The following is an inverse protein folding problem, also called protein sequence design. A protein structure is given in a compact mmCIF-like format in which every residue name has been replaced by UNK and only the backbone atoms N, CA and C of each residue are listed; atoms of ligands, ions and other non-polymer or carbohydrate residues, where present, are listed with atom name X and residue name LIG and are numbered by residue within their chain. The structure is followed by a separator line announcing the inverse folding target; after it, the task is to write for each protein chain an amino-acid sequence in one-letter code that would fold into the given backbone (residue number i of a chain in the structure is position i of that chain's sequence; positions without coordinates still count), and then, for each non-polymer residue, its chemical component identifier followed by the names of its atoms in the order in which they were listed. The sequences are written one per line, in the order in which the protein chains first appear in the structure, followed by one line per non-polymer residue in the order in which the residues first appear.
data_IF_998568743574
#
_entry.id   IF_998568743574
#
_cell.length_a   1.000
_cell.length_b   1.000
_cell.length_c   1.000
_cell.angle_alpha   90.00
_cell.angle_beta   90.00
_cell.angle_gamma   90.00
#
_symmetry.space_group_name_H-M   'P 1'
#
loop_
_entity.id
_entity.type
_entity.pdbx_description
1 polymer ?
#
# COMPACT_ATOMS: atom_id res chain seq x y z
N UNK A 1 5.08 -9.36 -0.55
CA UNK A 1 6.01 -10.14 -0.11
C UNK A 1 6.21 -10.86 0.89
N UNK A 2 6.86 -11.86 1.37
CA UNK A 2 7.24 -12.82 2.53
C UNK A 2 7.45 -11.56 3.97
N UNK A 3 6.75 -11.55 4.71
CA UNK A 3 6.67 -10.75 6.19
C UNK A 3 8.08 -11.89 7.12
N UNK A 4 7.89 -12.49 6.98
CA UNK A 4 9.21 -13.70 7.73
C UNK A 4 10.08 -13.98 6.30
N UNK A 5 11.39 -13.66 6.39
CA UNK A 5 12.25 -13.68 5.01
C UNK A 5 12.72 -15.41 5.25
N UNK A 6 12.84 -15.93 6.20
CA UNK A 6 13.39 -17.29 6.70
C UNK A 6 12.55 -17.87 7.69
N UNK A 7 11.70 -18.43 7.05
CA UNK A 7 10.58 -19.20 7.75
C UNK A 7 11.01 -20.73 8.38
N UNK A 8 12.07 -21.61 8.23
CA UNK A 8 12.83 -22.41 8.55
C UNK A 8 13.79 -22.31 10.10
N UNK A 9 14.29 -21.11 9.93
CA UNK A 9 15.35 -20.40 10.47
C UNK A 9 14.34 -20.29 11.98
N UNK A 10 13.13 -19.50 11.71
CA UNK A 10 12.28 -18.73 12.36
C UNK A 10 11.47 -19.66 13.22
N UNK A 11 10.64 -21.16 12.65
CA UNK A 11 10.18 -21.83 13.30
C UNK A 11 11.32 -23.16 13.74
N UNK A 12 12.59 -23.05 13.61
CA UNK A 12 13.59 -24.01 14.34
C UNK A 12 13.85 -22.92 15.56
N UNK A 13 13.90 -21.68 16.09
CA UNK A 13 14.03 -20.96 16.85
C UNK A 13 12.78 -21.38 17.88
N UNK A 14 11.58 -20.99 17.30
CA UNK A 14 10.69 -21.21 17.76
C UNK A 14 10.14 -23.02 18.68
N UNK A 15 10.66 -23.45 18.00
CA UNK A 15 10.72 -24.79 18.53
C UNK A 15 11.99 -25.03 19.81
N UNK A 16 12.91 -24.67 19.64
CA UNK A 16 14.00 -24.49 20.69
C UNK A 16 13.35 -23.87 21.64
N UNK A 17 12.39 -22.72 21.89
CA UNK A 17 11.49 -21.95 23.12
C UNK A 17 11.06 -22.85 23.37
N UNK A 18 10.16 -23.41 22.60
CA UNK A 18 9.21 -24.26 22.98
C UNK A 18 9.29 -25.59 23.67
N UNK A 19 10.69 -26.16 23.58
CA UNK A 19 11.32 -27.43 24.36
C UNK A 19 11.80 -26.82 25.75
N UNK A 20 12.47 -25.60 25.66
CA UNK A 20 13.33 -24.94 26.80
C UNK A 20 12.04 -24.13 27.53
N UNK A 21 10.73 -23.57 27.49
CA UNK A 21 9.59 -23.89 28.34
C UNK A 21 9.15 -25.41 28.80
N UNK A 22 8.70 -26.10 27.94
CA UNK A 22 8.70 -27.84 28.27
C UNK A 22 9.38 -28.18 28.99
N UNK A 23 10.55 -28.08 29.40
CA UNK A 23 11.72 -28.39 30.52
C UNK A 23 11.57 -27.56 31.31
N UNK A 24 10.77 -26.49 32.00
CA UNK A 24 10.68 -25.65 32.57
C UNK A 24 12.36 -24.58 32.83
N UNK A 25 13.04 -24.51 31.92
CA UNK A 25 14.06 -23.91 31.65
C UNK A 25 14.31 -22.43 31.66
N UNK A 26 12.79 -21.90 31.53
CA UNK A 26 12.51 -20.38 31.90
C UNK A 26 11.82 -20.13 32.91
N UNK A 27 11.34 -20.88 34.26
CA UNK A 27 10.91 -20.01 35.07
C UNK A 27 11.35 -19.49 35.51
N UNK A 28 12.71 -20.38 35.85
CA UNK A 28 13.67 -19.06 37.22
C UNK A 28 14.36 -17.93 36.79
N UNK A 29 14.30 -17.03 36.57
CA UNK A 29 15.26 -16.03 36.31
C UNK A 29 16.64 -15.92 36.48
N UNK A 30 17.25 -16.69 37.81
CA UNK A 30 18.73 -16.76 38.34
C UNK A 30 19.04 -18.04 37.32
N UNK A 31 18.52 -18.82 36.87
CA UNK A 31 19.00 -20.30 36.15
C UNK A 31 18.84 -20.28 34.66
N UNK A 32 17.95 -19.04 34.36
CA UNK A 32 18.06 -18.90 32.64
C UNK A 32 19.28 -19.17 31.93
N UNK A 33 19.12 -19.77 31.07
CA UNK A 33 20.36 -20.40 30.33
C UNK A 33 20.79 -19.14 29.43
N UNK A 34 22.30 -18.78 29.17
CA UNK A 34 22.58 -17.63 28.71
C UNK A 34 22.57 -16.78 27.46
N UNK A 35 21.88 -17.89 26.67
CA UNK A 35 21.22 -17.69 25.54
C UNK A 35 20.23 -16.69 25.32
N UNK A 36 19.15 -17.27 26.27
CA UNK A 36 17.69 -16.74 26.03
C UNK A 36 17.74 -14.85 26.95
N UNK A 37 19.22 -14.94 27.48
CA UNK A 37 19.38 -13.38 28.07
C UNK A 37 20.38 -12.58 26.57
N UNK A 38 20.56 -12.79 25.59
CA UNK A 38 21.25 -12.54 24.92
C UNK A 38 20.17 -11.34 23.86
N UNK A 39 20.81 -10.45 23.35
CA UNK A 39 19.61 -9.59 22.40
C UNK A 39 19.16 -10.06 21.12
N UNK A 40 19.86 -11.16 20.70
CA UNK A 40 19.28 -11.58 19.74
C UNK A 40 18.25 -12.54 20.46
N UNK A 41 18.28 -13.07 20.84
CA UNK A 41 16.88 -13.95 21.28
C UNK A 41 15.79 -12.71 22.21
N UNK A 42 16.30 -11.96 22.53
CA UNK A 42 15.19 -10.96 22.50
C UNK A 42 14.91 -10.47 21.49
N UNK A 43 15.62 -10.14 20.53
CA UNK A 43 15.15 -9.55 19.04
C UNK A 43 14.22 -10.86 18.31
N UNK A 44 14.82 -12.17 18.49
CA UNK A 44 13.33 -13.23 17.80
C UNK A 44 12.36 -12.76 18.68
N UNK A 45 12.23 -12.86 20.37
CA UNK A 45 10.96 -12.28 20.71
C UNK A 45 9.99 -11.56 20.62
N UNK A 46 10.64 -10.30 20.30
CA UNK A 46 10.40 -9.55 19.34
C UNK A 46 9.79 -9.47 17.86
N UNK A 47 11.05 -10.50 17.12
CA UNK A 47 9.85 -11.28 15.92
C UNK A 47 8.77 -12.00 16.18
N UNK A 48 8.64 -12.89 16.84
CA UNK A 48 7.62 -13.82 17.08
C UNK A 48 6.54 -12.63 17.70
N UNK A 49 6.26 -12.17 18.95
CA UNK A 49 5.69 -11.30 19.07
C UNK A 49 4.95 -10.32 17.48
N UNK A 50 5.62 -9.58 16.59
CA UNK A 50 4.68 -9.01 15.87
C UNK A 50 4.44 -10.39 14.64
N UNK A 51 4.86 -11.12 14.64
CA UNK A 51 4.53 -12.35 13.86
C UNK A 51 3.02 -12.65 14.24
N UNK A 52 2.54 -12.94 15.54
CA UNK A 52 1.61 -13.18 15.97
C UNK A 52 0.22 -12.21 15.48
N UNK A 53 0.66 -10.60 16.15
CA UNK A 53 0.24 -9.86 15.74
C UNK A 53 -0.55 -9.36 14.50
N UNK A 54 0.46 -9.95 13.11
CA UNK A 54 0.19 -9.66 11.88
C UNK A 54 -0.70 -10.90 11.48
N UNK A 55 -0.34 -12.29 12.29
CA UNK A 55 -1.43 -13.26 12.17
C UNK A 55 -2.54 -13.24 12.81
N UNK A 56 -2.73 -12.47 13.89
CA UNK A 56 -4.05 -11.97 14.24
C UNK A 56 -4.62 -11.11 13.51
N UNK A 57 -4.26 -9.81 13.03
CA UNK A 57 -4.66 -9.27 12.22
C UNK A 57 -5.25 -9.64 10.65
N UNK A 58 -4.79 -10.68 9.77
CA UNK A 58 -5.42 -11.87 9.19
C UNK A 58 -6.39 -12.59 9.51
N UNK A 59 -6.43 -12.98 10.67
CA UNK A 59 -7.53 -14.12 11.64
C UNK A 59 -8.72 -13.97 10.86
N UNK A 60 -9.69 -14.97 11.37
CA UNK A 60 -10.94 -14.85 11.25
C UNK A 60 -12.04 -14.14 12.72
N UNK A 61 -10.74 -13.63 13.65
CA UNK A 61 -11.01 -12.81 14.83
C UNK A 61 -12.01 -11.63 14.58
N UNK A 62 -13.61 -11.25 14.60
CA UNK A 62 -14.31 -10.08 14.95
C UNK A 62 -13.30 -8.93 14.74
N UNK A 63 -13.87 -8.37 14.73
CA UNK A 63 -12.98 -6.67 14.23
C UNK A 63 -12.28 -6.27 15.33
N UNK A 64 -13.46 -6.28 16.54
CA UNK A 64 -13.03 -5.18 18.09
C UNK A 64 -12.21 -6.51 18.40
N UNK A 65 -12.03 -7.28 18.80
CA UNK A 65 -10.70 -8.44 19.20
C UNK A 65 -9.59 -8.70 18.93
N UNK A 66 -9.67 -8.71 17.03
CA UNK A 66 -8.92 -9.07 16.40
C UNK A 66 -7.71 -7.70 16.14
N UNK A 67 -8.61 -6.63 16.47
CA UNK A 67 -7.38 -5.42 16.50
C UNK A 67 -6.81 -4.86 17.67
N UNK A 68 -7.60 -5.04 19.24
CA UNK A 68 -7.22 -4.58 20.56
C UNK A 68 -6.03 -5.72 20.40
N UNK A 69 -6.07 -7.04 19.76
CA UNK A 69 -5.40 -8.33 20.32
C UNK A 69 -4.11 -8.07 19.16
N UNK A 70 -4.32 -7.37 18.42
CA UNK A 70 -3.34 -7.09 17.42
C UNK A 70 -1.96 -6.43 17.71
N UNK A 71 -2.90 -4.91 18.19
CA UNK A 71 -2.13 -4.18 18.60
C UNK A 71 -0.92 -4.44 20.07
N UNK A 72 -2.14 -5.11 21.12
CA UNK A 72 -1.17 -6.29 22.50
C UNK A 72 -0.27 -6.22 21.96
N UNK A 73 -0.21 -7.43 20.89
CA UNK A 73 0.93 -7.85 20.76
C UNK A 73 2.38 -7.11 19.87
N UNK A 74 1.80 -5.97 18.98
CA UNK A 74 2.71 -5.10 18.31
C UNK A 74 3.56 -4.46 19.47
N UNK A 75 2.53 -3.80 20.41
CA UNK A 75 3.36 -3.25 21.60
C UNK A 75 4.05 -4.32 22.47
N UNK A 76 4.10 -5.36 22.69
CA UNK A 76 4.46 -5.99 23.23
C UNK A 76 6.16 -6.53 22.71
N UNK A 77 5.87 -6.46 20.96
CA UNK A 77 7.00 -6.79 20.01
C UNK A 77 7.70 -5.41 20.29
N UNK A 78 7.39 -4.13 20.53
CA UNK A 78 7.99 -2.76 20.39
C UNK A 78 8.58 -3.22 22.14
N UNK A 79 8.09 -3.33 22.74
CA UNK A 79 8.89 -3.15 24.42
C UNK A 79 10.15 -4.48 23.98
N UNK A 80 10.29 -5.92 23.90
CA UNK A 80 11.34 -7.00 23.17
C UNK A 80 12.61 -6.09 22.33
N UNK A 81 12.11 -4.90 21.61
CA UNK A 81 13.12 -4.55 20.60
C UNK A 81 13.76 -3.36 21.79
N UNK A 82 12.95 -2.56 22.58
CA UNK A 82 13.18 -1.19 23.77
C UNK A 82 14.67 -2.43 24.81
N UNK A 83 13.72 -3.61 24.97
CA UNK A 83 14.82 -4.11 25.79
C UNK A 83 15.89 -5.07 24.80
N UNK A 84 16.17 -5.08 23.63
CA UNK A 84 17.34 -5.11 22.68
C UNK A 84 18.15 -4.17 22.56
N UNK A 85 17.93 -3.20 23.16
CA UNK A 85 18.66 -1.95 22.41
C UNK A 85 18.38 -1.28 20.94
N UNK A 86 17.73 -2.04 20.21
CA UNK A 86 17.56 -1.87 18.93
C UNK A 86 17.85 -0.53 17.97
N UNK A 87 18.41 0.17 18.89
CA UNK A 87 18.42 1.68 18.00
C UNK A 87 19.92 1.62 18.02
N UNK A 88 20.80 1.46 19.15
CA UNK A 88 22.01 1.48 19.30
C UNK A 88 22.79 0.13 18.86
N UNK A 89 21.95 -1.35 18.90
CA UNK A 89 22.58 -2.34 18.47
C UNK A 89 21.51 -3.06 17.75
N UNK A 90 21.41 -2.37 16.29
CA UNK A 90 20.21 -3.35 15.12
C UNK A 90 20.25 -4.37 15.20
N UNK A 91 19.68 -5.32 14.80
CA UNK A 91 19.68 -6.64 14.24
C UNK A 91 18.73 -6.78 13.32
N UNK A 92 19.10 -7.72 12.29
CA UNK A 92 18.09 -8.67 11.05
C UNK A 92 17.01 -8.76 12.28
N UNK A 93 16.34 -9.44 13.19
CA UNK A 93 15.46 -9.81 13.68
C UNK A 93 14.83 -8.07 14.16
N UNK A 94 15.34 -7.66 14.50
CA UNK A 94 14.91 -5.85 14.78
C UNK A 94 14.29 -5.29 13.90
N UNK A 95 15.15 -5.67 12.82
CA UNK A 95 14.55 -4.30 11.45
C UNK A 95 13.40 -5.13 11.25
N UNK A 96 13.70 -6.28 10.94
CA UNK A 96 12.20 -7.03 9.94
C UNK A 96 11.19 -7.08 11.19
N UNK A 97 11.15 -7.43 12.38
CA UNK A 97 9.84 -6.99 13.28
C UNK A 97 9.60 -5.38 13.55
N UNK A 98 10.66 -4.27 12.70
CA UNK A 98 9.82 -3.16 13.15
C UNK A 98 9.61 -2.85 11.58
N UNK A 99 9.31 -3.34 10.09
CA UNK A 99 9.16 -3.89 9.12
C UNK A 99 7.51 -4.30 9.11
N UNK A 100 7.21 -5.70 10.27
CA UNK A 100 6.08 -6.11 10.29
C UNK A 100 5.08 -5.25 11.59
N UNK A 101 5.67 -4.58 12.27
CA UNK A 101 4.92 -3.86 13.15
C UNK A 101 4.83 -2.35 12.68
N UNK A 102 5.07 -2.11 11.61
CA UNK A 102 4.85 -1.00 10.32
C UNK A 102 4.01 -1.07 9.54
N UNK A 103 3.90 -2.90 9.16
CA UNK A 103 2.63 -2.87 7.81
C UNK A 103 1.50 -3.00 9.45
N UNK A 104 1.58 -3.42 10.33
CA UNK A 104 0.60 -3.68 11.40
C UNK A 104 -0.37 -2.10 11.68
N UNK A 105 0.09 -1.57 12.06
CA UNK A 105 0.39 0.17 12.48
C UNK A 105 -0.73 0.63 11.00
N UNK A 106 -0.14 0.34 9.51
CA UNK A 106 -0.47 1.00 8.77
C UNK A 106 -2.11 0.10 7.83
N UNK A 107 -2.17 -0.88 8.30
CA UNK A 107 -3.23 -1.53 8.21
C UNK A 107 -4.09 -1.61 9.25
N UNK A 108 -3.68 -0.82 10.56
CA UNK A 108 -4.93 -0.27 11.38
C UNK A 108 -5.57 1.05 11.58
N UNK A 109 -4.94 1.74 9.77
CA UNK A 109 -5.18 3.19 9.43
C UNK A 109 -4.06 3.84 10.71
N UNK A 110 -3.10 3.94 11.16
CA UNK A 110 -2.05 4.50 11.51
C UNK A 110 -1.43 4.21 10.88
N UNK A 111 -1.27 5.14 9.94
CA UNK A 111 -0.51 5.23 8.33
C UNK A 111 0.53 6.20 8.65
N UNK A 112 0.36 7.19 8.89
CA UNK A 112 1.24 8.30 9.53
C UNK A 112 2.49 8.10 10.67
N UNK A 113 2.22 7.06 11.58
CA UNK A 113 2.77 6.30 12.48
C UNK A 113 3.52 5.24 11.66
N UNK A 114 3.18 4.51 11.01
CA UNK A 114 3.78 3.55 10.30
C UNK A 114 5.20 4.20 9.39
N UNK A 115 4.83 5.06 8.67
CA UNK A 115 5.42 6.03 7.76
C UNK A 115 6.77 6.36 8.72
N UNK A 116 6.54 6.97 9.66
CA UNK A 116 7.76 7.56 10.42
C UNK A 116 8.75 6.44 11.21
N UNK A 117 7.94 5.47 11.41
CA UNK A 117 8.39 4.24 12.05
C UNK A 117 9.41 3.46 10.73
N UNK A 118 8.55 3.86 9.46
CA UNK A 118 9.61 2.87 8.47
C UNK A 118 10.68 3.97 7.98
N UNK A 119 10.57 5.45 7.85
CA UNK A 119 11.51 6.14 8.35
C UNK A 119 13.09 5.83 9.22
N UNK A 120 12.35 5.89 10.09
CA UNK A 120 13.76 5.15 10.95
C UNK A 120 14.22 3.83 11.14
N UNK A 121 13.27 2.60 10.53
CA UNK A 121 13.74 1.24 10.27
C UNK A 121 14.37 1.35 9.15
N UNK A 122 14.42 2.04 7.76
CA UNK A 122 15.40 1.97 6.31
C UNK A 122 16.47 2.63 7.39
N UNK A 123 16.95 3.76 7.92
CA UNK A 123 17.57 4.41 8.66
C UNK A 123 18.66 3.24 9.45
N UNK A 124 17.99 2.26 10.58
CA UNK A 124 18.72 1.15 11.02
C UNK A 124 19.14 0.03 10.27
N UNK A 125 18.50 -0.19 8.88
CA UNK A 125 19.09 -1.19 8.23
C UNK A 125 20.27 -0.33 7.37
N UNK A 126 20.32 0.90 7.03
CA UNK A 126 21.30 1.15 6.40
C UNK A 126 22.37 1.79 7.38
N UNK A 127 22.72 1.93 8.27
CA UNK A 127 23.88 1.63 9.85
C UNK A 127 24.31 0.13 9.65
N UNK A 128 23.43 -0.63 9.26
CA UNK A 128 23.53 -2.00 9.61
C UNK A 128 24.43 -2.55 7.86
N UNK A 129 24.30 -1.94 6.92
CA UNK A 129 24.74 -1.98 5.32
C UNK A 129 24.14 -2.51 4.51
N UNK A 130 22.64 -2.60 4.60
CA UNK A 130 21.67 -3.74 4.10
C UNK A 130 21.85 -3.12 2.74
N UNK A 131 21.87 -1.86 2.38
CA UNK A 131 21.81 -0.74 1.57
C UNK A 131 22.79 -0.83 0.57
N UNK A 132 23.81 -1.99 0.52
CA UNK A 132 25.30 -1.40 0.09
C UNK A 132 25.44 -2.99 -0.43
N UNK A 133 25.75 -3.09 -2.12
CA UNK A 133 25.83 -4.19 -3.04
C UNK A 133 27.33 -4.09 -2.42
N UNK A 134 28.21 -5.37 -2.16
CA UNK A 134 29.72 -4.77 -2.22
C UNK A 134 30.13 -5.30 -3.58
N UNK A 135 30.96 -3.95 -4.02
CA UNK A 135 31.24 -3.81 -5.56
C UNK A 135 32.59 -4.95 -5.46
N UNK A 136 32.94 -5.47 -4.64
CA UNK A 136 33.86 -6.58 -4.77
C UNK A 136 33.24 -8.03 -4.93
N UNK A 137 33.79 -8.54 -6.49
CA UNK A 137 32.96 -10.08 -6.97
C UNK A 137 33.26 -10.67 -5.76
N UNK A 138 34.55 -11.13 -5.01
CA UNK A 138 34.72 -11.89 -3.78
C UNK A 138 33.71 -12.07 -3.05
N UNK A 139 33.36 -10.44 -2.74
CA UNK A 139 32.78 -10.52 -1.54
C UNK A 139 30.48 -10.40 -1.50
N UNK A 140 30.38 -10.21 -3.37
CA UNK A 140 29.54 -10.52 -3.93
C UNK A 140 28.85 -11.92 -3.41
N UNK A 141 29.36 -12.76 -3.15
CA UNK A 141 29.19 -14.37 -2.93
C UNK A 141 29.18 -13.96 -1.38
N UNK A 142 29.21 -13.41 -0.34
CA UNK A 142 28.99 -13.21 0.64
C UNK A 142 27.96 -12.30 1.07
N UNK A 143 26.85 -11.84 0.18
CA UNK A 143 25.82 -11.14 0.60
C UNK A 143 24.51 -12.15 1.14
N UNK A 144 24.46 -11.87 2.43
CA UNK A 144 23.27 -12.75 2.68
C UNK A 144 22.03 -12.34 2.07
N UNK A 145 21.74 -13.47 1.71
CA UNK A 145 19.97 -13.61 1.24
C UNK A 145 19.03 -12.99 1.84
N UNK A 146 19.31 -13.06 3.01
CA UNK A 146 18.05 -12.81 4.29
C UNK A 146 17.86 -11.13 4.21
N UNK A 147 19.62 -10.48 4.23
CA UNK A 147 19.62 -9.19 4.09
C UNK A 147 19.20 -8.44 3.45
N UNK A 148 19.50 -9.35 1.96
CA UNK A 148 18.49 -8.44 1.19
C UNK A 148 17.49 -8.50 0.53
N UNK A 149 16.69 -9.71 1.30
CA UNK A 149 15.54 -9.64 1.15
C UNK A 149 14.88 -8.88 2.04
N UNK A 150 15.34 -8.45 3.15
CA UNK A 150 14.83 -7.30 4.51
C UNK A 150 14.84 -6.18 3.62
N UNK A 151 16.06 -5.41 3.02
CA UNK A 151 16.30 -4.64 2.19
C UNK A 151 15.15 -4.10 1.13
N UNK A 152 14.85 -5.68 0.54
CA UNK A 152 14.22 -5.13 -0.77
C UNK A 152 11.98 -5.25 0.15
N UNK A 153 12.28 -5.53 1.34
CA UNK A 153 11.11 -5.53 1.55
C UNK A 153 10.87 -3.58 2.17
N UNK A 154 11.59 -3.65 2.57
CA UNK A 154 11.89 -2.25 3.12
C UNK A 154 11.89 -1.07 1.75
N UNK A 155 12.46 -1.48 0.89
CA UNK A 155 12.27 -0.79 -0.45
C UNK A 155 10.90 -0.48 -1.10
N UNK A 156 10.61 -1.37 -1.11
CA UNK A 156 8.81 -1.73 -1.73
C UNK A 156 8.01 -1.08 -0.74
N UNK A 157 8.23 -1.13 0.26
CA UNK A 157 7.14 -0.41 1.43
C UNK A 157 7.40 0.96 1.31
N UNK A 158 8.66 1.60 0.98
CA UNK A 158 9.02 3.08 1.26
C UNK A 158 8.30 3.71 -0.14
N UNK A 159 8.64 3.03 -1.41
CA UNK A 159 7.71 3.37 -2.70
C UNK A 159 6.95 3.36 -2.70
N UNK A 160 5.91 2.01 -1.99
CA UNK A 160 4.67 1.65 -2.49
C UNK A 160 3.61 2.97 -0.91
N UNK A 161 4.26 3.06 -0.19
CA UNK A 161 3.56 4.33 0.59
C UNK A 161 3.65 5.76 0.29
N UNK A 162 5.03 5.88 0.22
CA UNK A 162 5.57 7.62 -0.27
C UNK A 162 4.15 7.72 -1.87
N UNK A 163 4.47 6.93 -2.49
CA UNK A 163 3.77 6.88 -3.55
C UNK A 163 1.92 7.08 -3.16
N UNK A 164 1.13 6.40 -2.55
CA UNK A 164 0.14 6.99 -1.80
C UNK A 164 -0.31 8.37 -1.06
N UNK A 165 1.04 8.42 -0.59
CA UNK A 165 1.32 10.07 0.12
C UNK A 165 1.20 11.38 -0.81
N UNK A 166 1.94 11.04 -1.83
CA UNK A 166 2.83 11.59 -2.89
C UNK A 166 3.47 12.40 -2.69
N UNK A 167 4.69 11.89 -1.92
CA UNK A 167 5.90 12.01 -1.40
C UNK A 167 7.13 11.36 -2.08
N UNK A 168 8.20 11.97 -2.05
CA UNK A 168 9.32 11.22 -2.69
C UNK A 168 9.49 10.39 -1.25
N UNK A 169 9.87 8.92 -1.87
CA UNK A 169 10.93 7.92 -1.08
C UNK A 169 11.92 8.49 -0.45
N UNK A 170 12.02 7.71 0.59
CA UNK A 170 14.06 7.97 1.60
C UNK A 170 14.27 7.26 0.63
N UNK A 171 14.45 6.15 0.43
CA UNK A 171 15.00 5.10 -0.88
C UNK A 171 15.39 5.48 -1.95
N UNK A 172 16.66 5.87 -2.43
CA UNK A 172 17.27 6.38 -3.59
C UNK A 172 17.47 5.21 -4.29
N UNK A 173 17.64 5.54 -5.78
CA UNK A 173 17.55 4.08 -7.20
C UNK A 173 19.12 4.31 -6.83
N UNK A 174 19.92 4.56 -6.31
CA UNK A 174 21.60 4.36 -6.01
C UNK A 174 21.82 3.22 -5.01
N UNK A 175 20.79 2.56 -4.46
CA UNK A 175 21.28 1.97 -3.07
C UNK A 175 20.33 0.49 -3.17
N UNK A 176 19.69 0.10 -5.04
CA UNK A 176 19.38 -1.01 -5.54
C UNK A 176 20.37 -1.74 -5.91
N UNK A 177 21.35 -1.04 -6.57
CA UNK A 177 22.62 -1.77 -6.56
C UNK A 177 22.55 -2.81 -7.69
N UNK A 178 21.28 -3.43 -8.34
CA UNK A 178 21.03 -4.47 -8.72
C UNK A 178 21.60 -4.65 -10.08
N UNK A 179 22.46 -5.88 -10.58
CA UNK A 179 22.56 -6.08 -11.68
C UNK A 179 21.77 -6.16 -12.15
N UNK A 180 21.26 -6.05 -13.40
CA UNK A 180 20.65 -6.42 -13.95
C UNK A 180 19.78 -7.79 -14.30
N UNK A 181 18.60 -8.27 -13.95
CA UNK A 181 18.53 -9.56 -13.98
C UNK A 181 18.53 -10.00 -15.60
N UNK A 182 19.63 -11.21 -15.31
CA UNK A 182 19.62 -11.97 -16.76
C UNK A 182 18.63 -11.99 -17.72
N UNK A 183 18.18 -11.15 -18.65
CA UNK A 183 17.10 -11.10 -19.61
C UNK A 183 16.59 -12.33 -19.51
N UNK A 184 17.39 -13.63 -19.33
CA UNK A 184 16.16 -15.07 -19.89
C UNK A 184 15.61 -16.02 -18.30
N UNK A 185 15.83 -14.94 -17.38
CA UNK A 185 15.39 -15.64 -16.23
C UNK A 185 14.11 -14.91 -15.66
N UNK A 186 13.19 -15.81 -15.42
CA UNK A 186 11.84 -15.14 -15.43
C UNK A 186 11.52 -14.68 -13.51
N UNK A 187 10.94 -13.93 -13.59
CA UNK A 187 10.85 -13.19 -12.51
C UNK A 187 10.00 -13.52 -11.15
N UNK A 188 10.31 -14.12 -10.09
CA UNK A 188 9.15 -14.73 -9.34
C UNK A 188 8.43 -13.05 -8.73
N UNK A 189 7.26 -13.21 -7.81
CA UNK A 189 6.59 -12.15 -7.21
C UNK A 189 7.34 -11.15 -6.63
N UNK A 190 8.21 -11.41 -5.73
CA UNK A 190 9.37 -10.05 -4.96
C UNK A 190 10.08 -9.56 -5.84
N UNK A 191 10.25 -10.22 -7.12
CA UNK A 191 11.47 -9.73 -8.11
C UNK A 191 10.40 -8.86 -8.90
N UNK A 192 9.68 -8.71 -9.40
CA UNK A 192 8.26 -7.80 -9.85
C UNK A 192 8.37 -6.79 -9.22
N UNK A 193 7.92 -7.06 -8.17
CA UNK A 193 7.70 -5.43 -6.61
C UNK A 193 8.64 -4.80 -6.79
N UNK A 194 10.13 -5.43 -6.64
CA UNK A 194 11.08 -4.69 -6.45
C UNK A 194 11.45 -3.82 -7.94
N UNK A 195 11.40 -4.50 -9.04
CA UNK A 195 11.79 -3.86 -10.95
C UNK A 195 10.68 -2.94 -10.55
N UNK A 196 9.42 -2.95 -10.26
CA UNK A 196 8.71 -1.56 -10.40
C UNK A 196 9.24 -0.43 -9.51
N UNK A 197 9.27 -1.09 -7.94
CA UNK A 197 9.99 -0.17 -7.18
C UNK A 197 10.76 0.46 -7.93
N UNK A 198 12.27 -0.21 -8.69
CA UNK A 198 13.47 0.54 -8.82
C UNK A 198 12.79 1.79 -10.20
N UNK A 199 11.82 0.79 -10.96
CA UNK A 199 11.61 2.03 -12.23
C UNK A 199 10.83 3.32 -11.39
N UNK A 200 10.11 3.33 -10.25
CA UNK A 200 9.56 4.55 -9.59
C UNK A 200 10.73 5.44 -8.83
N UNK A 201 11.66 4.92 -8.87
CA UNK A 201 12.56 5.66 -7.93
C UNK A 201 13.21 6.29 -9.24
N UNK A 202 13.86 6.19 -10.17
CA UNK A 202 14.24 6.58 -11.54
C UNK A 202 13.41 7.59 -11.94
N UNK A 203 12.04 7.36 -12.07
CA UNK A 203 10.96 8.24 -12.24
C UNK A 203 10.84 9.78 -11.59
N UNK A 204 11.15 9.54 -10.17
CA UNK A 204 11.34 10.54 -9.35
C UNK A 204 12.63 11.62 -9.12
N UNK A 205 12.86 12.65 -9.63
CA UNK A 205 13.81 13.66 -9.87
C UNK A 205 13.81 15.00 -10.73
N UNK A 206 12.84 14.84 -11.82
CA UNK A 206 12.96 15.80 -13.08
C UNK A 206 11.23 16.19 -13.17
N UNK A 207 10.88 17.21 -12.15
CA UNK A 207 9.91 18.34 -13.05
C UNK A 207 10.20 19.01 -14.22
N UNK A 208 10.19 18.16 -15.18
CA UNK A 208 10.29 18.96 -16.50
C UNK A 208 9.52 20.20 -17.19
N UNK A 209 9.96 21.47 -17.80
CA UNK A 209 9.04 22.33 -17.80
C UNK A 209 8.11 21.98 -19.36
N UNK A 210 9.08 21.30 -19.97
CA UNK A 210 8.39 20.53 -21.17
C UNK A 210 7.46 19.48 -20.84
N UNK A 211 6.05 19.10 -21.56
CA UNK A 211 4.89 18.68 -21.73
C UNK A 211 4.77 17.79 -21.96
N UNK A 212 5.66 17.78 -23.43
CA UNK A 212 5.71 16.43 -24.39
C UNK A 212 7.22 16.07 -24.10
N UNK A 213 8.28 16.41 -23.37
CA UNK A 213 9.42 15.42 -22.78
C UNK A 213 8.92 14.54 -21.66
N UNK A 214 7.99 15.39 -20.57
CA UNK A 214 7.41 14.56 -19.73
C UNK A 214 6.63 13.76 -19.75
N UNK A 215 5.65 13.32 -21.22
CA UNK A 215 4.79 12.61 -21.71
C UNK A 215 5.49 11.19 -22.54
N UNK A 216 6.87 11.59 -22.95
CA UNK A 216 7.39 10.75 -23.58
C UNK A 216 8.43 10.13 -22.82
N UNK A 217 8.78 10.42 -21.56
CA UNK A 217 9.26 9.84 -20.31
C UNK A 217 8.56 8.94 -19.63
N UNK A 218 6.92 9.51 -19.49
CA UNK A 218 6.12 8.24 -18.40
C UNK A 218 5.93 7.39 -19.60
N UNK A 219 5.71 7.70 -20.78
CA UNK A 219 5.40 6.10 -22.09
C UNK A 219 6.50 5.12 -21.48
N UNK A 220 7.85 5.87 -21.88
CA UNK A 220 9.13 4.99 -21.88
C UNK A 220 9.10 3.97 -20.79
N UNK A 221 8.59 5.01 -19.00
CA UNK A 221 8.59 4.56 -18.21
C UNK A 221 7.35 2.67 -17.71
N UNK A 222 6.08 3.39 -18.54
CA UNK A 222 4.78 1.91 -19.13
C UNK A 222 5.60 1.37 -19.77
N UNK A 223 6.43 1.28 -20.97
CA UNK A 223 6.60 0.56 -21.61
C UNK A 223 8.03 -0.44 -20.67
N UNK A 224 8.75 -0.12 -19.88
CA UNK A 224 9.69 -0.85 -18.97
C UNK A 224 8.80 -1.59 -17.76
N UNK A 225 7.65 -0.98 -17.49
CA UNK A 225 6.76 -2.04 -16.55
C UNK A 225 6.22 -3.02 -17.32
N UNK A 226 5.72 -2.49 -18.89
CA UNK A 226 5.33 -3.99 -19.47
C UNK A 226 6.34 -4.87 -19.58
N UNK A 227 7.93 -4.58 -20.06
CA UNK A 227 8.40 -5.48 -20.40
C UNK A 227 8.87 -6.62 -18.82
N UNK A 228 8.69 -6.05 -17.23
CA UNK A 228 8.89 -6.20 -16.49
C UNK A 228 7.70 -7.42 -16.38
N UNK A 229 6.86 -7.24 -16.80
CA UNK A 229 5.25 -8.03 -16.39
C UNK A 229 5.70 -9.51 -17.73
N UNK A 230 5.98 -9.02 -18.58
CA UNK A 230 6.29 -9.94 -19.84
C UNK A 230 7.56 -11.22 -19.31
N UNK A 231 8.33 -10.46 -18.39
CA UNK A 231 9.10 -11.50 -17.82
C UNK A 231 8.78 -12.41 -16.98
N UNK A 232 7.72 -11.80 -15.50
CA UNK A 232 7.56 -12.10 -14.93
C UNK A 232 7.19 -14.01 -14.30
N UNK A 233 7.09 -14.64 -13.67
CA UNK A 233 6.64 -16.43 -13.84
C UNK A 233 4.95 -16.35 -14.46
N UNK A 234 4.69 -17.38 -15.68
CA UNK A 234 3.73 -17.91 -16.53
C UNK A 234 2.45 -17.49 -15.38
N UNK A 235 2.68 -18.03 -14.18
CA UNK A 235 1.48 -18.08 -13.43
C UNK A 235 1.54 -16.22 -12.82
N UNK A 236 2.29 -15.86 -12.66
CA UNK A 236 1.94 -14.40 -12.54
C UNK A 236 1.68 -13.39 -13.87
N UNK A 237 1.49 -14.30 -15.04
CA UNK A 237 1.34 -13.37 -15.83
C UNK A 237 -0.36 -13.63 -16.83
N UNK A 238 -0.68 -15.27 -16.54
CA UNK A 238 -2.24 -15.69 -16.70
C UNK A 238 -2.39 -16.48 -15.58
N UNK A 239 -3.99 -16.25 -15.48
CA UNK A 239 -4.83 -16.92 -14.16
C UNK A 239 -4.67 -18.32 -14.57
N UNK A 240 -4.50 -18.87 -15.91
CA UNK A 240 -5.17 -20.17 -16.43
C UNK A 240 -3.28 -21.04 -15.94
N UNK A 241 -2.90 -20.48 -15.45
CA UNK A 241 -1.39 -21.44 -15.07
C UNK A 241 -1.33 -21.19 -13.80
N UNK A 242 -2.01 -20.81 -12.98
CA UNK A 242 -2.00 -20.48 -11.93
C UNK A 242 -2.79 -22.13 -10.97
N UNK A 243 -1.51 -23.01 -10.22
CA UNK A 243 -2.03 -24.43 -9.82
C UNK A 243 -2.41 -24.33 -8.48
N UNK A 244 -1.92 -23.13 -7.78
CA UNK A 244 -1.92 -23.17 -6.00
C UNK A 244 -2.94 -21.78 -5.23
N UNK A 245 -3.39 -22.15 -4.38
CA UNK A 245 -4.21 -21.17 -4.03
C UNK A 245 -3.22 -19.59 -3.43
N UNK A 246 -1.64 -20.34 -3.40
CA UNK A 246 -0.95 -18.90 -2.90
C UNK A 246 -0.66 -18.35 -4.59
N UNK A 247 -0.42 -19.22 -5.59
CA UNK A 247 -0.37 -18.38 -7.25
C UNK A 247 -1.06 -17.62 -7.26
N UNK A 248 -2.37 -17.82 -7.30
CA UNK A 248 -3.80 -17.63 -7.58
C UNK A 248 -3.94 -16.32 -6.54
N UNK A 249 -3.19 -15.86 -5.48
CA UNK A 249 -3.58 -14.46 -4.44
C UNK A 249 -2.56 -13.82 -5.34
N UNK A 250 -0.78 -14.77 -5.53
CA UNK A 250 0.11 -13.51 -5.73
C UNK A 250 -0.23 -12.93 -7.13
N UNK A 251 -0.79 -14.00 -7.95
CA UNK A 251 -1.14 -12.96 -9.70
C UNK A 251 -2.41 -11.65 -9.17
N UNK A 252 -3.08 -12.04 -8.44
CA UNK A 252 -4.55 -10.88 -8.25
C UNK A 252 -3.63 -10.20 -7.59
N UNK A 253 -2.26 -10.09 -6.75
CA UNK A 253 -2.60 -9.33 -5.63
C UNK A 253 -1.36 -8.18 -6.50
N UNK A 254 -0.26 -9.13 -8.05
CA UNK A 254 0.63 -8.20 -8.63
C UNK A 254 -0.06 -7.36 -9.53
N UNK A 255 -1.13 -7.71 -9.76
CA UNK A 255 -2.32 -7.16 -10.85
C UNK A 255 -3.02 -6.03 -10.28
N UNK A 256 -3.32 -6.45 -9.59
CA UNK A 256 -3.97 -4.52 -8.06
C UNK A 256 -2.59 -4.00 -7.67
N UNK A 257 -1.99 -4.54 -7.86
CA UNK A 257 -0.69 -3.45 -7.30
C UNK A 257 0.05 -2.91 -8.41
N UNK A 258 0.26 -3.55 -9.66
CA UNK A 258 0.88 -2.93 -10.67
C UNK A 258 -0.26 -2.33 -11.47
N UNK A 259 -1.07 -2.19 -11.68
CA UNK A 259 -2.16 -1.37 -12.16
C UNK A 259 -2.40 -0.39 -11.07
N UNK A 260 -2.26 -0.32 -9.74
CA UNK A 260 -2.24 1.03 -8.96
C UNK A 260 -1.29 2.16 -8.62
N UNK A 261 0.02 0.96 -9.22
CA UNK A 261 1.62 2.07 -9.25
C UNK A 261 1.31 2.62 -10.70
N UNK A 262 0.91 1.86 -11.71
CA UNK A 262 0.53 2.74 -13.34
C UNK A 262 -0.36 3.93 -13.30
N UNK A 263 -1.10 3.53 -11.99
CA UNK A 263 -2.14 4.68 -12.33
C UNK A 263 -1.37 5.87 -11.58
N UNK A 264 -0.95 5.72 -10.53
CA UNK A 264 0.19 6.84 -9.71
C UNK A 264 1.30 7.69 -10.39
N UNK A 265 1.78 6.47 -11.42
CA UNK A 265 2.97 6.98 -12.73
C UNK A 265 2.57 8.13 -13.30
N UNK A 266 0.89 7.74 -13.64
CA UNK A 266 0.22 8.60 -15.06
C UNK A 266 -0.41 9.85 -14.34
N UNK A 267 -0.50 10.20 -12.93
CA UNK A 267 -1.21 11.19 -12.31
C UNK A 267 -0.42 12.79 -12.98
N UNK A 268 0.82 13.03 -13.22
CA UNK A 268 0.93 14.00 -13.27
C UNK A 268 0.65 14.18 -14.59
N UNK A 269 0.41 13.87 -15.44
CA UNK A 269 -0.41 13.31 -16.92
C UNK A 269 -1.83 13.73 -16.66
N UNK A 270 -2.72 13.44 -15.42
CA UNK A 270 -4.03 13.47 -15.41
C UNK A 270 -4.17 15.18 -14.53
N UNK A 271 -3.19 15.49 -13.99
CA UNK A 271 -3.32 16.71 -13.51
C UNK A 271 -3.25 17.80 -14.41
N UNK A 272 -2.22 17.72 -14.99
CA UNK A 272 -1.97 18.63 -16.27
C UNK A 272 -3.03 18.86 -17.53
N UNK A 273 -3.71 19.65 -17.87
CA UNK A 273 -4.06 19.82 -18.82
C UNK A 273 -3.36 20.22 -19.60
N UNK A 274 -2.56 19.26 -20.69
CA UNK A 274 -1.92 19.91 -21.76
C UNK A 274 -2.73 20.91 -22.49
N UNK A 275 -2.08 21.76 -23.06
CA UNK A 275 -2.69 22.89 -23.66
C UNK A 275 -2.59 22.04 -25.02
N UNK A 276 -2.19 20.93 -25.33
CA UNK A 276 -1.97 20.01 -26.44
C UNK A 276 -2.77 18.47 -26.17
N UNK A 277 -4.27 19.31 -26.18
CA UNK A 277 -5.50 17.95 -25.65
C UNK A 277 -5.29 17.00 -26.86
N UNK A 278 -4.08 17.11 -28.17
CA UNK A 278 -4.76 16.20 -28.93
C UNK A 278 -3.36 15.49 -29.38
N UNK A 279 -2.34 15.26 -29.20
CA UNK A 279 -0.76 14.48 -29.68
C UNK A 279 -1.67 13.19 -29.19
N UNK A 280 -1.20 12.35 -30.07
CA UNK A 280 -1.39 10.62 -30.18
C UNK A 280 -0.82 9.90 -28.90
N UNK A 281 0.28 10.77 -28.50
CA UNK A 281 1.34 10.08 -26.92
C UNK A 281 0.18 10.42 -25.99
N UNK A 282 -0.15 11.68 -25.81
CA UNK A 282 -0.98 11.84 -24.51
C UNK A 282 -2.64 11.27 -24.54
N UNK A 283 -2.83 11.33 -25.47
CA UNK A 283 -3.92 10.18 -26.36
C UNK A 283 -3.70 8.38 -25.71
N UNK A 284 -2.62 8.08 -26.06
CA UNK A 284 -2.40 7.32 -25.43
C UNK A 284 -2.00 6.52 -24.46
N UNK A 285 -1.20 7.61 -23.41
CA UNK A 285 -1.34 7.67 -21.54
C UNK A 285 -2.67 8.00 -21.44
N UNK A 286 -3.47 8.39 -21.73
CA UNK A 286 -5.21 8.34 -20.99
C UNK A 286 -5.70 7.01 -20.95
N UNK A 287 -4.81 6.48 -22.46
CA UNK A 287 -6.21 5.08 -22.50
C UNK A 287 -5.17 4.21 -21.44
N UNK A 288 -3.67 4.29 -21.37
CA UNK A 288 -3.25 3.43 -20.22
C UNK A 288 -3.57 3.70 -18.76
N UNK A 289 -3.96 5.04 -19.02
CA UNK A 289 -4.44 5.54 -17.64
C UNK A 289 -5.75 4.69 -17.07
N UNK A 290 -7.14 4.93 -18.66
CA UNK A 290 -8.32 4.73 -17.77
C UNK A 290 -8.43 2.97 -17.70
N UNK A 291 -7.39 2.13 -18.47
CA UNK A 291 -7.48 1.19 -18.45
C UNK A 291 -6.79 0.40 -17.05
N UNK A 292 -5.70 1.17 -16.33
CA UNK A 292 -4.90 0.79 -15.35
C UNK A 292 -6.25 1.15 -13.93
N UNK A 293 -6.68 2.31 -14.34
CA UNK A 293 -7.71 2.61 -13.04
C UNK A 293 -9.03 1.48 -13.13
N UNK A 294 -9.33 0.97 -13.83
CA UNK A 294 -10.73 0.27 -14.33
C UNK A 294 -9.80 -1.39 -13.57
N UNK A 295 -8.08 -1.57 -14.07
CA UNK A 295 -8.05 -2.48 -13.86
C UNK A 295 -8.04 -3.07 -11.99
N UNK A 296 -7.49 -1.83 -11.84
CA UNK A 296 -7.20 -2.52 -9.84
C UNK A 296 -8.65 -2.28 -9.32
N UNK A 297 -10.03 -1.96 -9.23
CA UNK A 297 -10.70 -2.39 -8.73
C UNK A 297 -11.53 -3.62 -9.54
N UNK A 298 -11.38 -4.29 -10.22
CA UNK A 298 -11.36 -5.76 -11.05
C UNK A 298 -10.44 -6.17 -10.13
N UNK A 299 -9.25 -6.04 -10.05
CA UNK A 299 -8.34 -7.45 -9.35
C UNK A 299 -8.54 -7.40 -7.67
N UNK A 300 -9.22 -5.87 -7.51
CA UNK A 300 -9.60 -5.87 -6.15
C UNK A 300 -10.68 -6.85 -5.60
N UNK A 301 -11.72 -6.91 -6.48
CA UNK A 301 -12.97 -7.54 -6.18
C UNK A 301 -12.77 -9.08 -6.65
N UNK A 302 -11.81 -9.25 -7.90
CA UNK A 302 -11.33 -10.99 -7.80
C UNK A 302 -10.28 -11.42 -6.36
N UNK A 303 -9.95 -10.51 -5.91
CA UNK A 303 -8.48 -11.09 -5.42
C UNK A 303 -9.49 -10.69 -3.34
N UNK A 304 -10.63 -10.10 -3.58
CA UNK A 304 -11.35 -10.35 -2.17
C UNK A 304 -12.24 -11.38 -1.65
N UNK A 305 -12.53 -12.11 -3.25
CA UNK A 305 -13.48 -13.60 -3.60
C UNK A 305 -12.34 -14.55 -2.66
N UNK A 306 -11.27 -14.28 -2.63
CA UNK A 306 -10.59 -15.51 -2.79
C UNK A 306 -9.66 -15.20 -1.19
N UNK A 307 -9.35 -14.57 -0.82
CA UNK A 307 -8.35 -13.66 0.22
C UNK A 307 -9.21 -12.23 0.76
N UNK A 308 -8.65 -12.45 2.30
CA UNK A 308 -8.94 -11.44 3.49
C UNK A 308 -8.15 -10.22 3.20
N UNK A 309 -7.17 -10.41 2.53
CA UNK A 309 -6.20 -9.79 2.25
C UNK A 309 -6.28 -7.94 1.69
N UNK A 310 -6.89 -8.18 0.49
CA UNK A 310 -7.36 -7.02 -0.22
C UNK A 310 -8.15 -6.15 0.89
N UNK A 311 -9.03 -6.67 1.90
CA UNK A 311 -10.04 -5.69 2.37
C UNK A 311 -9.02 -5.89 3.84
N UNK A 312 -7.99 -6.28 4.29
CA UNK A 312 -7.20 -6.03 5.46
C UNK A 312 -5.43 -4.74 5.03
N UNK A 313 -5.39 -5.03 3.47
CA UNK A 313 -4.09 -4.28 3.53
C UNK A 313 -4.83 -2.63 3.30
N UNK A 314 -3.49 -1.94 3.86
CA UNK A 314 -3.82 -0.07 3.86
C UNK A 314 -3.55 0.03 2.81
N UNK A 315 -2.62 -0.53 1.98
CA UNK A 315 -2.44 -0.04 0.42
C UNK A 315 -3.12 -0.18 -0.50
N UNK A 316 -3.80 -1.69 -0.54
CA UNK A 316 -4.77 -2.40 -1.50
C UNK A 316 -5.66 -1.19 -1.30
N UNK A 317 -6.32 -1.20 -0.08
CA UNK A 317 -7.98 -0.32 0.03
C UNK A 317 -7.05 1.42 -0.53
N UNK A 318 -6.16 1.82 -0.55
CA UNK A 318 -5.71 2.92 -0.79
C UNK A 318 -6.05 2.93 -2.41
N UNK A 319 -5.28 2.07 -3.28
CA UNK A 319 -4.97 1.93 -4.83
C UNK A 319 -6.72 1.92 -4.67
N UNK A 320 -7.25 0.80 -4.47
CA UNK A 320 -9.07 0.63 -4.96
C UNK A 320 -9.59 1.65 -5.03
N UNK A 321 -9.77 2.72 -3.73
CA UNK A 321 -10.52 3.73 -3.35
C UNK A 321 -10.32 5.05 -4.22
N UNK A 322 -9.12 5.30 -4.36
CA UNK A 322 -8.05 6.09 -5.22
C UNK A 322 -8.61 5.98 -6.46
N UNK A 323 -8.50 4.87 -7.40
CA UNK A 323 -9.07 4.52 -8.48
C UNK A 323 -10.30 4.71 -8.88
N UNK A 324 -11.32 3.67 -7.99
CA UNK A 324 -12.61 4.13 -8.12
C UNK A 324 -13.06 5.68 -8.24
N UNK A 325 -12.45 6.13 -7.22
CA UNK A 325 -12.73 7.40 -6.92
C UNK A 325 -12.00 8.50 -8.40
N UNK A 326 -11.36 8.14 -8.93
CA UNK A 326 -10.95 8.91 -9.77
C UNK A 326 -11.73 8.48 -11.21
N UNK A 327 -12.42 7.38 -11.33
CA UNK A 327 -13.05 6.78 -12.12
C UNK A 327 -14.04 7.60 -12.15
N UNK A 328 -15.11 8.00 -11.08
CA UNK A 328 -16.10 8.65 -11.03
C UNK A 328 -16.27 10.06 -11.24
N UNK A 329 -14.78 10.94 -11.05
CA UNK A 329 -15.22 12.53 -11.04
C UNK A 329 -14.48 12.58 -12.56
N UNK A 330 -13.60 11.72 -13.05
CA UNK A 330 -12.51 12.26 -14.24
C UNK A 330 -13.76 12.17 -15.06
N UNK A 331 -13.66 13.24 -16.28
CA UNK A 331 -14.83 13.34 -17.07
C UNK A 331 -14.96 12.34 -18.24
N UNK A 332 -13.76 11.92 -18.61
CA UNK A 332 -13.74 10.91 -19.63
C UNK A 332 -15.07 9.32 -19.42
N UNK A 333 -14.72 9.21 -18.25
CA UNK A 333 -15.32 7.93 -17.31
C UNK A 333 -16.23 7.57 -16.45
N UNK A 334 -16.52 9.18 -16.09
CA UNK A 334 -18.00 9.21 -14.86
C UNK A 334 -19.10 9.02 -15.82
N UNK A 335 -19.59 8.87 -16.75
CA UNK A 335 -20.38 8.50 -17.59
C UNK A 335 -20.48 7.15 -18.03
N UNK A 336 -19.28 6.34 -17.71
CA UNK A 336 -19.51 5.28 -18.44
C UNK A 336 -20.03 4.05 -17.83
N UNK A 337 -20.80 3.32 -18.20
CA UNK A 337 -21.55 1.95 -17.25
C UNK A 337 -20.85 0.70 -16.42
N UNK A 338 -18.97 0.78 -17.47
CA UNK A 338 -18.53 -0.15 -16.35
C UNK A 338 -18.09 0.06 -15.80
N UNK A 339 -17.75 1.78 -15.24
CA UNK A 339 -17.05 2.39 -14.37
C UNK A 339 -17.81 2.41 -13.28
N UNK A 340 -19.35 2.92 -13.09
CA UNK A 340 -20.48 2.93 -12.45
C UNK A 340 -20.71 1.54 -11.63
N UNK A 341 -21.08 0.35 -12.73
CA UNK A 341 -20.93 -0.77 -12.10
C UNK A 341 -19.80 -1.22 -11.13
N UNK A 342 -18.61 -0.76 -11.25
CA UNK A 342 -17.38 -1.09 -10.37
C UNK A 342 -17.34 -0.06 -9.19
N UNK A 343 -17.86 1.05 -9.27
CA UNK A 343 -18.11 1.87 -8.27
C UNK A 343 -19.22 0.83 -7.51
N UNK A 344 -19.89 0.64 -8.20
CA UNK A 344 -21.37 0.20 -6.84
C UNK A 344 -20.90 -1.24 -5.91
N UNK A 345 -20.27 -2.44 -6.75
CA UNK A 345 -19.24 -3.35 -6.41
C UNK A 345 -18.41 -3.37 -5.60
N UNK A 346 -18.01 -1.67 -5.17
CA UNK A 346 -17.03 -1.86 -4.13
C UNK A 346 -17.44 -1.32 -2.97
N UNK A 347 -18.20 -0.25 -3.42
CA UNK A 347 -19.11 0.22 -2.34
C UNK A 347 -19.50 -0.88 -1.52
N UNK A 348 -20.23 -1.94 -1.79
CA UNK A 348 -20.84 -2.81 -1.39
C UNK A 348 -20.06 -3.94 -0.85
N UNK A 349 -18.98 -4.37 -1.72
CA UNK A 349 -18.05 -4.65 -0.51
C UNK A 349 -17.00 -4.24 0.84
N UNK A 350 -16.94 -2.93 0.70
CA UNK A 350 -17.02 -2.32 1.82
C UNK A 350 -17.81 -1.85 2.65
N UNK A 351 -19.03 -1.89 1.98
CA UNK A 351 -20.58 -1.76 3.23
C UNK A 351 -20.75 -3.23 3.50
N UNK A 352 -20.54 -4.18 3.13
CA UNK A 352 -20.77 -5.71 3.90
C UNK A 352 -19.78 -5.81 4.64
N UNK A 353 -18.64 -5.68 4.77
CA UNK A 353 -17.53 -5.91 5.65
C UNK A 353 -17.13 -5.02 6.72
N UNK A 354 -17.99 -4.24 6.74
CA UNK A 354 -18.50 -3.12 8.04
C UNK A 354 -17.14 -2.26 8.36
N UNK A 355 -16.40 -2.14 6.90
CA UNK A 355 -14.68 -1.46 7.05
C UNK A 355 -15.17 -0.34 7.65
N UNK A 356 -16.20 0.79 7.05
CA UNK A 356 -16.05 2.22 7.92
C UNK A 356 -17.00 2.34 8.99
N UNK A 357 -17.58 1.61 9.33
CA UNK A 357 -18.81 1.50 10.20
C UNK A 357 -20.16 1.62 9.71
N UNK A 358 -21.16 1.66 10.70
CA UNK A 358 -22.61 2.05 10.62
C UNK A 358 -22.48 3.49 10.26
N UNK A 359 -22.85 3.62 9.20
CA UNK A 359 -23.06 5.68 9.16
C UNK A 359 -24.57 6.21 10.46
N UNK A 360 -25.19 5.33 10.83
CA UNK A 360 -26.06 5.60 11.29
C UNK A 360 -25.67 5.85 13.22
N UNK A 361 -24.33 5.70 13.30
CA UNK A 361 -23.88 5.66 15.35
C UNK A 361 -23.00 7.33 14.96
N UNK A 362 -23.14 7.92 15.91
CA UNK A 362 -22.25 9.26 15.76
C UNK A 362 -21.22 8.82 16.22
N UNK A 363 -19.95 9.01 15.29
CA UNK A 363 -18.87 8.93 15.34
C UNK A 363 -18.00 8.90 17.29
N UNK A 364 -18.12 7.48 17.28
CA UNK A 364 -17.69 7.36 18.74
C UNK A 364 -16.28 7.99 18.78
N UNK A 365 -15.51 8.38 19.75
CA UNK A 365 -14.48 9.46 20.40
C UNK A 365 -13.53 8.05 19.71
N UNK A 366 -12.28 8.69 18.94
CA UNK A 366 -10.85 8.42 18.83
C UNK A 366 -10.40 6.60 19.29
N UNK A 367 -11.01 5.73 19.89
CA UNK A 367 -10.63 4.57 19.86
C UNK A 367 -10.90 3.65 19.00
N UNK A 368 -11.49 3.90 18.62
CA UNK A 368 -12.27 2.43 17.06
C UNK A 368 -12.20 2.70 16.06
N UNK A 369 -10.95 3.37 14.91
CA UNK A 369 -11.11 3.80 13.58
C UNK A 369 -9.99 2.93 13.53
N UNK A 370 -10.50 1.91 12.90
CA UNK A 370 -9.17 0.88 12.16
C UNK A 370 -9.09 1.31 10.43
N UNK A 371 -9.71 2.52 10.14
CA UNK A 371 -9.71 2.79 8.54
C UNK A 371 -8.94 4.28 8.60
N UNK A 372 -8.05 4.77 8.13
CA UNK A 372 -7.62 6.00 8.24
C UNK A 372 -8.41 7.46 7.79
N UNK A 373 -8.45 8.63 8.49
CA UNK A 373 -9.10 9.59 7.89
C UNK A 373 -9.65 9.90 6.74
N UNK A 374 -8.33 9.66 5.88
CA UNK A 374 -8.21 9.95 4.62
C UNK A 374 -9.13 8.79 3.66
N UNK A 375 -8.99 7.36 3.88
CA UNK A 375 -9.78 6.10 3.50
C UNK A 375 -11.48 6.62 4.03
N UNK A 376 -11.70 6.78 5.16
CA UNK A 376 -13.72 7.08 5.46
C UNK A 376 -13.68 8.42 4.45
N UNK A 377 -13.04 9.63 4.41
CA UNK A 377 -13.24 10.97 2.98
C UNK A 377 -13.13 10.52 2.03
N UNK A 378 -11.98 9.60 1.67
CA UNK A 378 -12.72 9.02 0.38
C UNK A 378 -14.22 8.12 -0.02
N UNK A 379 -14.24 7.43 1.32
CA UNK A 379 -15.28 6.40 0.93
C UNK A 379 -16.79 7.15 0.73
N UNK A 380 -16.64 8.51 1.69
CA UNK A 380 -17.77 9.35 1.87
C UNK A 380 -17.93 10.12 0.43
N UNK A 381 -16.80 10.78 -0.36
CA UNK A 381 -17.09 11.32 -1.48
C UNK A 381 -17.42 10.23 -2.61
N UNK A 382 -17.43 9.18 -2.77
CA UNK A 382 -17.93 7.69 -3.47
C UNK A 382 -19.17 7.64 -2.95
N UNK A 383 -19.49 7.74 -2.04
CA UNK A 383 -21.15 7.68 -1.60
C UNK A 383 -22.42 8.85 -2.26
N UNK A 384 -21.10 9.95 -1.83
CA UNK A 384 -21.59 11.24 -2.38
C UNK A 384 -21.95 11.22 -4.06
N UNK A 385 -20.88 10.97 -4.60
CA UNK A 385 -20.57 10.87 -6.32
C UNK A 385 -22.34 10.04 -6.56
N UNK A 386 -21.98 8.86 -6.00
CA UNK A 386 -23.35 7.48 -6.46
C UNK A 386 -24.91 8.84 -6.19
N UNK A 387 -25.00 9.27 -5.14
CA UNK A 387 -26.21 9.94 -4.45
C UNK A 387 -25.98 10.89 -5.42
N UNK A 388 -25.43 11.79 -6.05
CA UNK A 388 -25.39 12.88 -7.22
C UNK A 388 -26.00 12.50 -8.12
N UNK A 389 -25.31 11.32 -8.79
CA UNK A 389 -25.76 10.87 -10.37
C UNK A 389 -27.20 10.20 -10.02
N UNK A 390 -27.62 9.55 -9.22
CA UNK A 390 -29.25 9.16 -8.78
C UNK A 390 -30.04 10.19 -8.87
N UNK A 391 -29.67 11.32 -8.38
CA UNK A 391 -30.41 13.06 -8.19
C UNK A 391 -30.39 13.29 -9.88
N UNK A 392 -29.39 13.40 -10.17
CA UNK A 392 -29.25 14.17 -11.39
C UNK A 392 -30.00 13.09 -12.53
N UNK A 393 -30.06 11.96 -12.73
CA UNK A 393 -30.67 11.01 -12.92
C UNK A 393 -32.27 11.01 -12.97
N UNK A 394 -32.79 11.30 -11.82
CA UNK A 394 -34.53 11.89 -11.01
C UNK A 394 -34.45 13.26 -11.78
N UNK A 395 -33.56 13.91 -11.87
CA UNK A 395 -33.89 15.31 -12.26
C UNK A 395 -34.01 15.50 -13.78
N UNK A 396 -33.28 14.41 -14.59
CA UNK A 396 -32.96 14.50 -16.19
C UNK A 396 -34.24 13.89 -16.38
N UNK A 397 -34.81 13.16 -15.72
CA UNK A 397 -36.05 12.86 -15.93
C UNK A 397 -37.60 13.52 -15.84
N UNK A 398 -37.32 13.98 -15.17
CA UNK A 398 -37.91 15.69 -14.41
C UNK A 398 -38.06 16.53 -15.15
N UNK A 399 -36.97 16.68 -15.97
CA UNK A 399 -36.62 18.26 -16.61
C UNK A 399 -36.78 17.71 -17.93
N UNK A 400 -36.96 16.85 -18.37
CA UNK A 400 -37.67 16.40 -19.67
C UNK A 400 -39.19 16.71 -19.53
N UNK A 401 -39.40 16.43 -18.40
CA UNK A 401 -41.41 16.87 -18.20
C UNK A 401 -41.41 18.00 -17.43
N UNK A 402 -40.41 19.03 -17.48
CA UNK A 402 -40.47 20.36 -17.10
C UNK A 402 -39.92 21.85 -17.79
N UNK A 403 -39.27 21.33 -18.71
CA UNK A 403 -39.21 21.92 -19.56
C UNK A 403 -39.67 22.75 -20.29
N UNK A 404 -40.85 23.17 -20.15
CA UNK A 404 -41.83 23.76 -20.93
C UNK A 404 -42.28 25.05 -19.69
N UNK A 405 -41.93 25.51 -18.14
CA UNK A 405 -42.05 26.36 -17.49
C UNK A 405 -41.23 26.70 -16.84
N UNK A 406 -40.45 27.94 -17.55
CA UNK A 406 -40.17 28.94 -17.48
C UNK A 406 -39.16 29.31 -16.52
N UNK A 407 -38.08 30.76 -16.73
CA UNK A 407 -37.05 31.23 -15.88
C UNK A 407 -37.33 32.31 -14.77
N UNK A 408 -36.47 32.76 -14.30
CA UNK A 408 -35.89 33.62 -13.36
C UNK A 408 -36.25 33.58 -12.09
N UNK A 409 -35.44 34.14 -11.28
CA UNK A 409 -34.97 35.11 -10.91
C UNK A 409 -33.62 35.40 -9.74
N UNK A 410 -32.48 35.87 -9.53
CA UNK A 410 -31.80 36.52 -8.47
C UNK A 410 -30.79 35.98 -7.21
N UNK A 411 -30.10 36.10 -7.36
CA UNK A 411 -29.26 36.51 -6.50
C UNK A 411 -28.70 36.34 -4.81
N UNK A 412 -27.09 36.55 -3.94
CA UNK A 412 -27.49 35.72 -2.83
C UNK A 412 -26.86 36.62 -1.72
N UNK A 413 -26.79 36.07 -0.36
CA UNK A 413 -26.61 36.79 0.78
C UNK A 413 -25.17 36.58 1.48
N UNK A 414 -24.47 37.17 1.88
CA UNK A 414 -22.92 36.59 2.86
C UNK A 414 -23.01 37.25 3.94
N UNK A 415 -22.46 36.63 5.00
CA UNK A 415 -22.58 36.30 6.91
C UNK A 415 -20.67 36.39 6.49
N UNK A 416 -20.36 36.74 7.97
CA UNK A 416 -18.93 36.98 7.89
C UNK A 416 -18.20 36.06 8.68
N UNK A 417 -16.75 35.82 8.17
CA UNK A 417 -15.77 34.71 8.59
C UNK A 417 -15.26 35.09 10.03
N UNK A 418 -15.19 34.35 11.04
CA UNK A 418 -14.45 33.66 11.97
C UNK A 418 -13.21 32.92 11.48
N UNK A 419 -12.00 33.81 12.06
CA UNK A 419 -10.56 33.29 12.33
C UNK A 419 -10.49 32.14 12.86
N UNK A 420 -9.84 31.03 12.39
CA UNK A 420 -9.50 29.60 12.84
C UNK A 420 -7.91 30.09 12.57
N UNK A 421 -7.22 29.44 13.42
CA UNK A 421 -6.01 29.35 13.48
C UNK A 421 -5.52 28.13 12.44
N UNK A 422 -4.35 28.71 11.51
CA UNK A 422 -3.98 27.56 10.55
C UNK A 422 -4.23 26.20 10.90
N UNK A 423 -4.39 25.39 11.00
CA UNK A 423 -4.30 23.65 11.11
C UNK A 423 -2.94 23.73 10.05
N UNK A 424 -2.36 22.77 10.63
CA UNK A 424 -0.93 22.27 9.58
C UNK A 424 -1.49 21.49 8.69
N UNK A 425 -1.19 21.97 7.30
CA UNK A 425 -1.92 21.64 6.39
C UNK A 425 -1.37 20.09 6.01
N UNK A 426 -3.22 19.51 5.84
CA UNK A 426 -3.24 17.64 5.88
C UNK A 426 -2.94 17.69 4.65
N UNK A 427 -1.75 17.40 3.90
CA UNK A 427 -1.63 17.08 2.39
C UNK A 427 -2.24 16.09 2.23
N UNK A 428 -3.45 16.05 2.65
CA UNK A 428 -4.12 14.23 2.17
C UNK A 428 -4.56 14.81 0.64
N UNK A 429 -4.14 13.50 0.15
CA UNK A 429 -4.07 13.82 -1.74
C UNK A 429 -6.21 13.75 -2.50
N UNK A 430 -6.73 13.13 -1.36
CA UNK A 430 -8.18 13.37 -1.23
C UNK A 430 -8.51 15.01 -1.36
N UNK A 431 -7.90 15.60 -0.65
CA UNK A 431 -8.19 17.22 -0.79
C UNK A 431 -8.06 18.12 -1.75
N UNK A 432 -7.14 17.40 -2.73
CA UNK A 432 -6.38 18.18 -3.93
C UNK A 432 -6.99 17.30 -5.40
N UNK A 433 -7.93 16.79 -5.47
CA UNK A 433 -8.92 16.27 -6.73
C UNK A 433 -9.87 17.18 -6.65
N UNK A 434 -9.28 18.79 -7.61
CA UNK A 434 -9.95 19.59 -8.21
C UNK A 434 -9.22 18.87 -9.67
N UNK A 435 -10.16 17.72 -10.17
CA UNK A 435 -10.58 17.09 -12.00
C UNK A 435 -11.37 17.82 -12.39
#
# INVERSE_FOLDING_TARGET
MPMIVDINSFESELCRYLGAYAADELQNPDSLPAHWRSNESIGFFGLLLAALSVGIHYSNLDLPHRARLCLEFARRSMQALRLANFLFRPSLNAVQTLVIIGNVLQNNGQSDAAWSLLGTTIRLAQSMGLHVESKVPQQRQAINPIASSVWNILVWQDVSISACYDRPPIVTSKWLGREAVPPQTDLSYPEVLISIAQIWLELGGIDTVDAEIQAGRLLATLQAVDDILQRAKQYLQSRQMCQALQQHIEHLSLKLLTAGSVSFLIRPALRQSFGIEDTAMYNHLLNRAKTSLIQTPKAFLDLQAISVVPMRSWTMIHMVLWSTLVLSLWKNTRDDPECHDLQRKIIRAFSSSNLFGNHDVPFATGENKWTSKEHIRAFTALLTAISNEHHNRRNGVVIANQSERQQNDSTPVSEPGTYREPSPRSTSWFDSIDL
#
